data_IF_505928744179
#
_entry.id   IF_505928744179
#
_cell.length_a   1.000
_cell.length_b   1.000
_cell.length_c   1.000
_cell.angle_alpha   90.00
_cell.angle_beta   90.00
_cell.angle_gamma   90.00
#
_symmetry.space_group_name_H-M   'P 1'
#
loop_
_entity.id
_entity.type
_entity.pdbx_description
1 polymer ?
#
# COMPACT_ATOMS: atom_id res chain seq x y z
N UNK A 1 9.23 -7.28 19.23
CA UNK A 1 9.24 -7.57 17.56
C UNK A 1 8.20 -6.64 16.88
N UNK A 2 6.89 -6.28 17.59
CA UNK A 2 5.99 -4.78 16.60
C UNK A 2 7.35 -3.86 16.69
N UNK A 3 7.86 -3.73 17.94
CA UNK A 3 7.94 -1.90 18.02
C UNK A 3 9.94 -2.09 17.40
N UNK A 4 10.41 -3.11 17.15
CA UNK A 4 11.20 -3.25 16.04
C UNK A 4 11.00 -3.13 14.60
N UNK A 5 9.67 -3.34 14.24
CA UNK A 5 9.38 -3.46 12.88
C UNK A 5 8.79 -1.96 12.57
N UNK A 6 8.27 -0.96 13.84
CA UNK A 6 8.21 0.26 14.00
C UNK A 6 8.93 1.37 13.98
N UNK A 7 10.51 1.03 14.98
CA UNK A 7 11.55 1.17 14.24
C UNK A 7 11.98 0.93 12.67
N UNK A 8 12.28 -0.13 12.21
CA UNK A 8 12.89 -0.09 10.88
C UNK A 8 12.11 0.85 9.94
N UNK A 9 10.55 0.41 9.97
CA UNK A 9 9.61 1.61 9.34
C UNK A 9 9.64 2.87 9.33
N UNK A 10 10.36 3.66 10.63
CA UNK A 10 10.35 5.20 11.02
C UNK A 10 12.43 5.63 10.21
N UNK A 11 12.66 4.55 10.12
CA UNK A 11 14.13 4.99 9.39
C UNK A 11 13.98 4.33 8.21
N UNK A 12 13.30 4.01 7.18
CA UNK A 12 13.05 3.58 6.04
C UNK A 12 12.08 5.13 5.79
N UNK A 13 11.22 5.80 6.62
CA UNK A 13 10.48 7.05 5.93
C UNK A 13 11.62 8.16 5.82
N UNK A 14 12.40 7.75 6.43
CA UNK A 14 13.42 9.24 7.21
C UNK A 14 14.35 9.08 5.97
N UNK A 15 15.01 7.81 5.28
CA UNK A 15 15.73 7.45 4.15
C UNK A 15 15.06 8.41 2.78
N UNK A 16 13.81 8.43 2.91
CA UNK A 16 13.31 9.46 1.83
C UNK A 16 12.88 10.46 2.40
N UNK A 17 13.33 11.10 3.32
CA UNK A 17 13.43 12.61 3.69
C UNK A 17 14.46 13.65 2.62
N UNK A 18 13.48 14.61 1.92
CA UNK A 18 14.38 15.51 1.18
C UNK A 18 14.81 16.84 2.33
N UNK A 19 15.74 17.39 1.21
CA UNK A 19 16.07 18.47 1.80
C UNK A 19 15.15 19.75 2.66
N UNK A 20 13.81 19.88 1.43
CA UNK A 20 12.84 20.25 1.97
C UNK A 20 11.99 20.34 3.16
N UNK A 21 12.45 18.67 3.94
CA UNK A 21 12.12 18.14 5.07
C UNK A 21 10.30 17.39 4.61
N UNK A 22 9.97 17.16 3.58
CA UNK A 22 8.70 16.47 3.42
C UNK A 22 9.59 15.02 2.21
N UNK A 23 8.94 14.09 2.53
CA UNK A 23 9.45 12.74 1.70
C UNK A 23 9.07 12.25 0.38
N UNK A 24 9.93 11.95 -0.70
CA UNK A 24 10.03 11.31 -1.90
C UNK A 24 9.10 9.87 -1.67
N UNK A 25 8.64 9.76 -3.13
CA UNK A 25 8.23 8.21 -2.96
C UNK A 25 9.05 6.98 -2.75
N UNK A 26 10.31 7.24 -3.00
CA UNK A 26 11.96 6.19 -3.23
C UNK A 26 13.07 7.05 -2.33
N UNK A 27 13.57 5.62 -1.37
CA UNK A 27 14.79 6.46 -0.96
C UNK A 27 15.79 7.30 -2.23
N UNK A 28 16.36 8.37 -1.14
CA UNK A 28 17.26 9.15 -2.57
C UNK A 28 16.87 10.40 -3.30
N UNK A 29 15.32 9.96 -3.63
CA UNK A 29 14.79 10.92 -4.06
C UNK A 29 14.43 12.53 -4.20
N UNK A 30 14.70 13.97 -4.54
CA UNK A 30 14.83 14.85 -4.45
C UNK A 30 13.75 15.62 -4.21
N UNK A 31 12.35 15.10 -4.85
CA UNK A 31 11.04 16.21 -4.64
C UNK A 31 10.87 15.44 -3.70
N UNK A 32 9.74 16.16 -2.92
CA UNK A 32 9.15 15.48 -1.70
C UNK A 32 7.77 15.23 -2.06
N UNK A 33 6.95 13.95 -2.09
CA UNK A 33 5.42 13.63 -2.46
C UNK A 33 4.92 14.38 -1.26
N UNK A 34 3.91 15.46 -1.77
CA UNK A 34 2.63 16.13 -0.78
C UNK A 34 1.77 15.00 0.71
N UNK A 35 1.49 14.23 -0.44
CA UNK A 35 0.42 13.51 0.10
C UNK A 35 1.20 12.29 0.18
N UNK A 36 2.15 11.98 0.08
CA UNK A 36 2.93 10.68 1.15
C UNK A 36 3.73 11.12 2.11
N UNK A 37 4.34 12.66 1.94
CA UNK A 37 4.73 13.42 3.63
C UNK A 37 3.76 13.35 4.34
N UNK A 38 2.23 14.19 4.42
CA UNK A 38 1.37 13.95 4.96
C UNK A 38 0.65 12.77 5.79
N UNK A 39 0.51 11.73 4.64
CA UNK A 39 0.74 10.38 4.98
C UNK A 39 1.29 9.43 6.01
N UNK A 40 2.35 9.76 5.61
CA UNK A 40 3.86 9.78 7.14
C UNK A 40 3.65 10.10 7.71
N UNK A 41 3.94 11.37 7.78
CA UNK A 41 3.63 12.65 9.11
C UNK A 41 2.14 12.21 10.01
N UNK A 42 1.47 11.55 9.88
CA UNK A 42 0.03 11.08 10.23
C UNK A 42 -0.05 9.42 11.11
N UNK A 43 0.82 8.63 10.33
CA UNK A 43 1.78 7.61 11.03
C UNK A 43 2.55 7.81 12.24
N UNK A 44 3.33 8.99 12.11
CA UNK A 44 4.10 9.13 13.01
C UNK A 44 4.04 9.85 14.14
N UNK A 45 2.87 10.63 13.91
CA UNK A 45 2.14 11.41 15.20
C UNK A 45 1.18 10.10 15.87
N UNK A 46 0.25 9.19 15.33
CA UNK A 46 0.24 8.53 16.29
C UNK A 46 1.03 7.64 16.32
N UNK A 47 2.16 7.42 15.98
CA UNK A 47 3.02 6.26 16.61
C UNK A 47 3.54 6.70 17.64
N UNK A 48 3.95 8.01 17.89
CA UNK A 48 4.66 9.04 18.88
C UNK A 48 3.48 9.16 20.37
N UNK A 49 1.96 9.35 19.57
CA UNK A 49 1.04 9.40 20.78
C UNK A 49 0.36 7.84 21.49
N UNK A 50 0.50 6.66 20.66
CA UNK A 50 -0.42 5.59 21.09
C UNK A 50 0.97 4.87 21.65
N UNK A 51 1.85 4.90 21.35
CA UNK A 51 3.46 3.38 22.11
C UNK A 51 4.45 4.38 22.27
N UNK A 52 4.88 5.95 22.50
CA UNK A 52 5.60 6.55 23.26
C UNK A 52 7.14 6.63 22.19
N UNK A 53 6.75 5.77 20.96
CA UNK A 53 7.47 5.29 20.27
C UNK A 53 8.19 7.14 19.71
N UNK A 54 9.25 7.50 19.89
CA UNK A 54 9.52 9.13 19.53
C UNK A 54 10.93 8.55 18.13
N UNK A 55 9.88 9.40 16.73
CA UNK A 55 10.79 9.56 15.94
C UNK A 55 11.83 10.28 16.34
N UNK A 56 12.97 10.50 15.41
CA UNK A 56 14.21 11.69 15.25
C UNK A 56 13.72 12.40 15.29
N UNK A 57 13.80 13.33 16.72
CA UNK A 57 13.27 14.80 16.40
C UNK A 57 13.36 15.96 15.58
N UNK A 58 14.45 16.05 15.07
CA UNK A 58 15.12 16.69 13.94
C UNK A 58 13.96 16.34 12.56
N UNK A 59 14.07 15.55 12.68
CA UNK A 59 13.58 14.77 11.03
C UNK A 59 11.70 14.78 10.82
N UNK A 60 11.46 14.34 12.53
CA UNK A 60 9.94 15.31 12.53
C UNK A 60 9.87 16.45 12.17
N UNK A 61 10.29 17.09 13.22
CA UNK A 61 10.19 18.82 13.19
C UNK A 61 9.99 19.20 11.81
N UNK A 62 11.05 18.67 10.99
CA UNK A 62 11.09 19.34 9.30
C UNK A 62 10.14 18.43 8.57
N UNK A 63 9.59 17.42 8.59
CA UNK A 63 8.55 16.81 8.19
C UNK A 63 7.26 17.51 8.70
N UNK A 64 7.10 17.91 10.33
CA UNK A 64 5.84 18.80 10.47
C UNK A 64 6.00 20.60 9.97
N UNK A 65 7.57 21.21 9.22
CA UNK A 65 7.54 22.31 8.95
C UNK A 65 7.06 22.37 7.22
N UNK A 66 7.15 20.75 6.50
CA UNK A 66 7.07 20.71 5.14
C UNK A 66 5.25 20.58 5.18
N UNK A 67 4.72 19.77 6.45
CA UNK A 67 3.62 19.80 5.90
C UNK A 67 2.60 21.09 6.39
N UNK A 68 3.46 22.22 7.41
CA UNK A 68 2.70 23.49 7.44
C UNK A 68 3.15 24.39 6.11
N UNK A 69 4.35 24.56 5.49
CA UNK A 69 4.09 24.66 4.01
C UNK A 69 2.89 24.36 3.12
N UNK A 70 2.66 23.29 3.12
CA UNK A 70 1.69 22.57 2.41
C UNK A 70 0.52 23.57 2.82
N UNK A 71 0.10 23.48 3.93
CA UNK A 71 -1.31 24.03 4.82
C UNK A 71 -1.43 25.66 4.15
N UNK A 72 -0.20 26.39 4.30
CA UNK A 72 -0.09 27.20 4.10
C UNK A 72 -0.34 28.01 2.10
N UNK A 73 0.19 26.91 1.63
CA UNK A 73 0.06 27.10 -0.04
C UNK A 73 -1.40 26.75 -0.58
N UNK A 74 -1.94 28.59 -1.00
CA UNK A 74 -3.31 28.96 -1.48
C UNK A 74 -2.58 28.87 -3.11
N UNK A 75 -2.05 28.63 -2.92
CA UNK A 75 -1.54 28.85 -4.88
C UNK A 75 -2.63 28.00 -5.86
N UNK A 76 -2.87 26.83 -5.41
CA UNK A 76 -3.86 26.01 -6.48
C UNK A 76 -5.14 25.71 -5.66
N UNK A 77 -6.50 25.65 -6.14
CA UNK A 77 -7.72 25.27 -5.73
C UNK A 77 -8.29 24.07 -6.49
N UNK A 78 -7.27 23.31 -6.78
CA UNK A 78 -7.87 21.60 -7.26
C UNK A 78 -7.84 20.76 -6.15
N UNK A 79 -9.05 19.88 -6.51
CA UNK A 79 -9.33 18.97 -5.61
C UNK A 79 -8.46 18.58 -4.69
N UNK A 80 -7.09 18.22 -5.67
CA UNK A 80 -6.13 17.28 -4.69
C UNK A 80 -5.57 17.93 -3.91
N UNK A 81 -5.27 19.36 -4.48
CA UNK A 81 -4.55 20.67 -3.59
C UNK A 81 -5.28 20.65 -2.55
N UNK A 82 -6.53 20.92 -2.33
CA UNK A 82 -7.81 21.68 -1.15
C UNK A 82 -7.44 20.46 -0.34
N UNK A 83 -7.49 18.49 -0.74
CA UNK A 83 -7.75 17.69 0.29
C UNK A 83 -6.47 17.23 0.41
N UNK A 84 -5.02 18.16 -0.01
CA UNK A 84 -3.57 17.56 0.74
C UNK A 84 -3.68 19.09 1.82
N UNK A 85 -4.42 20.13 1.65
CA UNK A 85 -4.46 21.27 2.58
C UNK A 85 -4.98 21.13 3.45
N UNK A 86 -6.11 20.51 3.98
CA UNK A 86 -7.41 19.77 4.79
C UNK A 86 -6.67 18.72 5.12
N UNK A 87 -5.81 17.87 4.92
CA UNK A 87 -5.40 16.93 5.35
C UNK A 87 -3.89 17.19 6.34
N UNK A 88 -3.33 18.14 5.52
CA UNK A 88 -1.82 18.66 6.71
C UNK A 88 -2.72 19.75 7.91
N UNK A 89 -3.79 20.02 7.70
CA UNK A 89 -4.02 20.77 9.19
C UNK A 89 -4.67 19.96 9.85
N UNK A 90 -5.50 18.98 9.78
CA UNK A 90 -5.43 17.75 10.65
C UNK A 90 -4.38 16.68 11.42
N UNK A 91 -3.78 16.82 10.74
CA UNK A 91 -2.25 16.09 11.14
C UNK A 91 -1.46 17.08 12.09
N UNK A 92 -1.28 18.34 11.66
CA UNK A 92 -0.65 19.04 12.60
C UNK A 92 -1.45 19.27 13.45
N UNK A 93 -2.76 19.29 13.45
CA UNK A 93 -3.84 19.32 14.87
C UNK A 93 -3.70 18.24 15.71
N UNK A 94 -3.01 16.78 15.00
CA UNK A 94 -3.37 15.93 15.80
C UNK A 94 -2.07 15.93 16.99
N UNK A 95 -0.89 17.08 16.53
CA UNK A 95 -0.24 17.06 17.74
C UNK A 95 -0.10 18.32 18.12
N UNK A 96 -0.85 18.49 18.09
CA UNK A 96 -2.17 20.38 18.95
C UNK A 96 -1.53 21.63 18.45
N UNK A 97 -1.09 21.47 16.78
CA UNK A 97 -0.60 22.90 16.21
C UNK A 97 -1.41 23.79 16.25
N UNK A 98 -1.67 25.02 16.71
CA UNK A 98 -2.46 25.96 16.74
C UNK A 98 -2.83 26.71 15.86
N UNK A 99 -1.71 26.92 14.86
CA UNK A 99 -1.78 27.78 13.46
C UNK A 99 -3.05 26.75 12.63
N UNK A 100 -2.71 25.44 12.63
CA UNK A 100 -3.22 24.51 11.91
C UNK A 100 -5.14 24.47 12.09
N UNK A 101 -5.34 24.49 13.92
CA UNK A 101 -6.77 24.98 13.74
C UNK A 101 -7.01 26.46 13.93
N UNK A 102 -6.59 27.28 13.24
CA UNK A 102 -7.02 28.91 13.06
C UNK A 102 -7.14 28.72 11.83
N UNK A 103 -6.51 27.68 10.80
CA UNK A 103 -6.65 27.49 9.73
C UNK A 103 -7.57 26.79 9.03
N UNK A 104 -8.70 26.56 9.86
CA UNK A 104 -9.67 25.74 9.40
C UNK A 104 -10.64 26.76 8.93
N UNK A 105 -10.72 28.01 9.62
CA UNK A 105 -12.01 28.72 9.40
C UNK A 105 -11.42 29.28 7.70
N UNK A 106 -10.66 28.97 7.13
CA UNK A 106 -10.33 29.22 5.59
C UNK A 106 -10.63 28.55 5.05
N UNK A 107 -11.42 27.14 4.95
CA UNK A 107 -12.40 26.65 4.66
C UNK A 107 -13.77 26.76 4.57
N UNK A 108 -14.03 27.77 5.36
CA UNK A 108 -15.93 27.56 5.65
C UNK A 108 -16.37 27.90 4.54
N UNK A 109 -16.32 28.55 3.45
CA UNK A 109 -16.67 29.12 2.42
C UNK A 109 -16.51 28.08 0.99
N UNK A 110 -16.03 27.58 1.18
CA UNK A 110 -14.94 26.56 0.10
C UNK A 110 -15.51 25.51 -0.33
N UNK A 111 -15.84 25.10 -1.80
CA UNK A 111 -16.58 24.01 -1.62
C UNK A 111 -15.51 22.75 -1.92
N UNK A 112 -15.52 21.34 -0.97
CA UNK A 112 -14.95 20.52 -0.55
C UNK A 112 -14.68 19.68 -0.86
N UNK A 113 -14.10 18.29 -1.11
CA UNK A 113 -14.26 16.88 -1.38
C UNK A 113 -14.29 16.60 -0.32
N UNK A 114 -15.92 15.76 -0.04
CA UNK A 114 -16.10 14.96 1.40
C UNK A 114 -15.00 14.72 1.98
N UNK A 115 -13.68 14.11 1.53
CA UNK A 115 -13.04 13.27 2.36
C UNK A 115 -11.69 14.66 3.40
N UNK A 116 -11.94 15.42 2.01
CA UNK A 116 -11.29 16.92 2.81
C UNK A 116 -12.28 17.65 3.94
N UNK A 117 -12.95 17.71 4.06
CA UNK A 117 -14.62 18.20 5.12
C UNK A 117 -14.40 17.38 6.25
N UNK A 118 -13.97 16.12 6.38
CA UNK A 118 -14.12 15.30 7.08
C UNK A 118 -12.90 15.01 7.69
N UNK A 119 -11.72 15.39 7.38
CA UNK A 119 -10.51 15.77 8.28
C UNK A 119 -10.75 17.08 8.72
N UNK A 120 -10.81 18.35 7.84
CA UNK A 120 -11.72 19.15 8.92
C UNK A 120 -12.42 18.89 10.06
N UNK A 121 -13.41 18.69 9.85
CA UNK A 121 -14.33 17.98 10.74
C UNK A 121 -13.95 17.57 12.24
N UNK A 122 -12.69 16.28 11.92
CA UNK A 122 -12.49 15.51 12.83
C UNK A 122 -11.23 16.45 13.75
N UNK A 123 -10.53 17.23 12.76
CA UNK A 123 -9.52 18.16 13.27
C UNK A 123 -10.02 19.30 14.62
N UNK A 124 -11.38 19.68 14.23
CA UNK A 124 -12.06 20.76 15.27
C UNK A 124 -12.77 19.58 16.16
N UNK A 125 -13.56 18.55 15.87
CA UNK A 125 -13.93 17.72 17.05
C UNK A 125 -12.86 17.16 18.24
N UNK A 126 -11.52 16.65 17.46
CA UNK A 126 -10.67 15.96 18.95
C UNK A 126 -10.63 17.36 19.68
N UNK A 127 -9.61 18.85 18.53
CA UNK A 127 -9.53 20.00 19.71
C UNK A 127 -10.63 20.42 20.74
N UNK A 128 -11.78 20.50 20.04
CA UNK A 128 -12.65 21.71 21.06
C UNK A 128 -14.04 20.70 21.97
N UNK A 129 -13.63 19.40 21.41
CA UNK A 129 -14.98 18.49 21.75
C UNK A 129 -16.36 19.06 21.90
N UNK A 130 -16.58 20.33 21.06
CA UNK A 130 -17.81 20.44 20.61
C UNK A 130 -18.47 19.83 19.36
N UNK A 131 -19.24 19.26 19.66
CA UNK A 131 -19.74 17.84 19.08
C UNK A 131 -20.79 18.58 18.14
N UNK A 132 -21.44 19.68 18.89
CA UNK A 132 -22.42 20.79 18.20
C UNK A 132 -21.99 21.79 17.27
N UNK A 133 -21.08 22.63 17.59
CA UNK A 133 -20.47 22.95 16.49
C UNK A 133 -19.40 22.52 15.26
N UNK A 134 -19.16 20.89 15.69
CA UNK A 134 -18.92 20.11 15.01
C UNK A 134 -19.77 19.53 13.63
N UNK A 135 -21.13 19.16 14.20
CA UNK A 135 -22.11 18.98 13.23
C UNK A 135 -22.50 20.17 12.85
N UNK A 136 -22.77 21.31 13.41
CA UNK A 136 -23.13 22.28 12.60
C UNK A 136 -22.12 22.63 11.27
N UNK A 137 -20.70 22.65 11.34
CA UNK A 137 -19.57 22.93 10.59
C UNK A 137 -19.80 21.60 8.92
N UNK A 138 -20.15 20.52 9.14
CA UNK A 138 -20.66 19.68 8.69
C UNK A 138 -22.06 19.80 7.58
N UNK A 139 -23.16 20.45 8.31
CA UNK A 139 -24.15 20.22 8.01
C UNK A 139 -24.10 21.88 6.73
N UNK A 140 -23.65 22.79 7.06
CA UNK A 140 -23.45 23.84 6.91
C UNK A 140 -22.23 24.62 5.49
N UNK A 141 -21.03 23.80 6.20
CA UNK A 141 -20.25 24.48 5.66
C UNK A 141 -19.93 23.05 3.92
N UNK A 142 -20.15 23.92 2.32
CA UNK A 142 -20.35 23.22 1.02
C UNK A 142 -19.37 22.22 0.92
N UNK A 143 -19.23 20.75 0.41
CA UNK A 143 -19.00 19.72 0.17
C UNK A 143 -19.65 19.13 -0.96
N UNK A 144 -19.01 18.35 -1.85
CA UNK A 144 -19.48 16.84 -2.72
C UNK A 144 -18.94 16.34 -2.64
N UNK A 145 -19.69 14.89 -2.86
CA UNK A 145 -19.35 13.63 -2.72
C UNK A 145 -18.17 13.14 -4.09
N UNK A 146 -17.41 12.60 -3.95
CA UNK A 146 -16.11 11.88 -4.85
C UNK A 146 -16.56 11.00 -5.77
N UNK A 147 -17.87 10.47 -5.47
CA UNK A 147 -18.60 9.24 -6.25
C UNK A 147 -17.66 8.18 -6.00
N UNK A 148 -17.13 7.70 -7.25
CA UNK A 148 -16.31 6.26 -7.56
C UNK A 148 -14.95 7.22 -8.06
N UNK A 149 -14.76 8.21 -8.03
CA UNK A 149 -13.61 8.77 -8.24
C UNK A 149 -12.44 7.97 -7.59
N UNK A 150 -11.28 7.52 -8.46
CA UNK A 150 -10.06 7.00 -8.11
C UNK A 150 -8.80 7.71 -8.75
N UNK A 151 -8.04 8.11 -7.71
CA UNK A 151 -6.88 8.36 -8.31
C UNK A 151 -5.47 7.51 -7.87
N UNK A 152 -5.07 7.58 -9.42
CA UNK A 152 -3.76 6.33 -9.44
C UNK A 152 -2.06 6.76 -8.91
N UNK A 153 -2.34 8.08 -8.82
CA UNK A 153 -1.12 8.94 -8.27
C UNK A 153 -1.88 10.14 -7.52
N UNK A 154 -1.05 11.07 -7.40
CA UNK A 154 -1.67 12.64 -6.46
C UNK A 154 -1.95 12.31 -5.17
N UNK A 155 -3.48 11.95 -4.76
CA UNK A 155 -3.98 12.05 -3.42
C UNK A 155 -4.10 10.43 -3.10
N UNK A 156 -4.33 9.54 -3.94
CA UNK A 156 -4.62 8.12 -4.17
C UNK A 156 -6.05 8.15 -3.43
N UNK A 157 -6.54 8.83 -4.11
CA UNK A 157 -8.45 9.07 -3.24
C UNK A 157 -8.87 7.57 -4.79
N UNK A 158 -9.58 7.32 -3.29
CA UNK A 158 -10.67 6.02 -3.38
C UNK A 158 -12.11 6.43 -2.83
N UNK A 159 -12.86 5.44 -3.21
CA UNK A 159 -14.33 5.53 -2.61
C UNK A 159 -14.34 4.91 -1.11
N UNK A 160 -13.53 3.42 -1.20
CA UNK A 160 -13.25 2.86 0.19
C UNK A 160 -12.54 3.77 1.41
N UNK A 161 -11.41 4.59 0.59
CA UNK A 161 -10.76 5.63 1.69
C UNK A 161 -11.73 6.43 2.43
N UNK A 162 -12.64 6.88 1.25
CA UNK A 162 -13.20 8.18 1.53
C UNK A 162 -14.40 7.77 2.62
N UNK A 163 -14.54 6.02 2.94
CA UNK A 163 -15.55 5.94 3.57
C UNK A 163 -14.54 5.52 5.54
N UNK A 164 -13.54 4.98 4.75
CA UNK A 164 -12.63 4.88 6.19
C UNK A 164 -12.02 6.01 6.55
N UNK A 165 -12.10 7.27 5.95
CA UNK A 165 -12.31 8.45 6.38
C UNK A 165 -12.87 9.11 7.16
N UNK A 166 -13.85 9.08 7.06
CA UNK A 166 -15.57 9.39 7.66
C UNK A 166 -16.06 8.25 8.70
N UNK A 167 -15.70 6.95 9.30
CA UNK A 167 -15.48 6.31 10.27
C UNK A 167 -14.51 7.02 11.24
N UNK A 168 -13.06 7.12 10.51
CA UNK A 168 -12.35 7.65 11.60
C UNK A 168 -12.69 8.93 12.68
N UNK A 169 -13.46 10.11 11.39
CA UNK A 169 -13.94 10.88 11.57
C UNK A 169 -15.20 11.35 12.48
N UNK A 170 -16.04 10.43 12.25
CA UNK A 170 -17.42 10.03 12.96
C UNK A 170 -17.05 9.42 14.52
N UNK A 171 -15.66 8.62 14.88
CA UNK A 171 -15.01 8.31 15.79
C UNK A 171 -14.96 10.01 16.73
N UNK A 172 -14.03 10.28 16.52
CA UNK A 172 -13.55 11.58 16.76
C UNK A 172 -14.38 12.72 17.34
N UNK A 173 -15.78 12.60 16.43
CA UNK A 173 -16.93 13.51 16.87
C UNK A 173 -18.07 12.83 17.45
N UNK A 174 -17.73 11.66 18.05
CA UNK A 174 -18.33 11.08 19.38
C UNK A 174 -19.99 10.51 18.40
N UNK A 175 -19.74 9.92 17.72
CA UNK A 175 -21.38 9.65 16.79
C UNK A 175 -21.90 8.67 17.37
N UNK A 176 -23.05 8.60 17.15
CA UNK A 176 -24.30 7.20 17.81
C UNK A 176 -23.21 6.07 17.10
N UNK A 177 -23.76 5.07 18.18
CA UNK A 177 -22.71 3.64 18.00
C UNK A 177 -23.65 3.04 17.20
N UNK A 178 -24.63 3.10 16.67
CA UNK A 178 -25.10 2.43 15.46
C UNK A 178 -24.97 3.10 14.06
N UNK A 179 -24.36 4.64 14.22
CA UNK A 179 -23.88 4.82 12.75
C UNK A 179 -22.67 4.10 12.50
N UNK A 180 -21.50 4.57 13.77
CA UNK A 180 -20.51 3.96 13.75
C UNK A 180 -20.39 2.66 13.41
N UNK A 181 -21.29 1.90 13.78
CA UNK A 181 -21.02 0.22 13.45
C UNK A 181 -21.85 0.22 11.97
N UNK A 182 -22.65 0.87 11.43
CA UNK A 182 -23.09 0.49 10.16
C UNK A 182 -22.14 0.59 8.87
N UNK A 183 -21.00 1.88 9.49
CA UNK A 183 -20.03 2.36 8.77
C UNK A 183 -18.54 0.91 8.68
N UNK A 184 -18.55 0.41 10.06
CA UNK A 184 -17.43 -0.55 9.83
C UNK A 184 -18.11 -1.59 9.75
N UNK A 185 -19.15 -2.06 9.46
CA UNK A 185 -19.87 -3.37 8.58
C UNK A 185 -19.68 -3.06 7.11
N UNK A 186 -19.67 -1.72 6.57
CA UNK A 186 -19.54 -1.94 5.34
C UNK A 186 -17.51 -1.95 5.05
N UNK A 187 -16.91 -1.16 5.83
CA UNK A 187 -15.52 -1.31 5.62
C UNK A 187 -15.00 -2.95 5.78
N UNK A 188 -15.69 -3.88 7.19
CA UNK A 188 -15.52 -5.36 7.13
C UNK A 188 -15.92 -6.28 5.90
N UNK A 189 -17.71 -5.78 4.99
CA UNK A 189 -17.90 -6.43 4.32
C UNK A 189 -16.54 -6.15 2.85
N UNK A 190 -15.97 -4.95 2.74
CA UNK A 190 -14.99 -4.30 1.73
C UNK A 190 -13.79 -5.61 2.00
N UNK A 191 -13.29 -5.32 3.67
CA UNK A 191 -12.24 -6.52 3.48
C UNK A 191 -12.48 -8.08 3.02
N UNK A 192 -13.60 -8.73 3.08
CA UNK A 192 -13.48 -10.32 3.00
C UNK A 192 -14.67 -10.32 1.74
N UNK A 193 -14.81 -8.98 0.91
CA UNK A 193 -14.90 -9.35 -0.68
C UNK A 193 -13.70 -8.92 -1.46
N UNK A 194 -13.05 -7.95 -1.06
CA UNK A 194 -11.83 -7.50 -1.95
C UNK A 194 -11.30 -8.51 -2.33
N UNK A 195 -10.90 -8.86 -3.27
CA UNK A 195 -9.83 -10.01 -3.65
C UNK A 195 -8.62 -9.68 -4.14
N UNK A 196 -8.41 -8.15 -4.55
CA UNK A 196 -7.20 -7.48 -4.28
C UNK A 196 -7.62 -5.58 -3.84
N UNK A 197 -7.22 -5.30 -2.94
CA UNK A 197 -6.93 -4.32 -2.86
C UNK A 197 -5.39 -3.46 -2.51
N UNK A 198 -5.26 -1.75 -3.22
CA UNK A 198 -4.08 -1.25 -2.80
C UNK A 198 -3.97 -1.57 -1.64
N UNK A 199 -1.72 -1.39 -1.18
CA UNK A 199 -1.76 -1.06 0.29
C UNK A 199 -2.41 0.13 1.13
N UNK A 200 -2.99 1.48 0.20
CA UNK A 200 -3.07 2.71 0.71
C UNK A 200 -4.86 2.09 1.48
N UNK A 201 -5.56 1.47 0.23
CA UNK A 201 -7.51 1.61 0.70
C UNK A 201 -7.40 0.56 1.94
N UNK A 202 -6.22 -0.70 2.05
CA UNK A 202 -5.89 -1.31 3.37
C UNK A 202 -5.32 -1.02 4.45
N UNK A 203 -4.55 -0.13 4.34
CA UNK A 203 -3.92 0.92 5.80
C UNK A 203 -5.23 1.55 5.57
N UNK A 204 -5.88 2.44 5.60
CA UNK A 204 -7.04 3.20 6.05
C UNK A 204 -8.60 2.48 6.07
N UNK A 205 -8.89 1.49 5.81
CA UNK A 205 -9.47 0.58 6.29
C UNK A 205 -9.07 -0.02 7.44
N UNK A 206 -7.82 -0.87 7.30
CA UNK A 206 -7.32 -1.44 8.76
C UNK A 206 -7.36 -0.45 10.23
N UNK A 207 -6.50 1.20 9.91
CA UNK A 207 -6.43 1.87 10.66
C UNK A 207 -8.18 2.44 11.35
N UNK A 208 -9.18 2.61 10.45
CA UNK A 208 -10.60 3.07 10.94
C UNK A 208 -11.36 1.76 11.83
N UNK A 209 -11.13 0.77 11.71
CA UNK A 209 -11.44 -0.51 12.22
C UNK A 209 -10.98 -0.73 13.26
N UNK A 210 -9.48 -0.73 13.48
CA UNK A 210 -8.77 -0.84 14.50
C UNK A 210 -9.16 0.47 15.50
N UNK A 211 -9.59 1.87 15.18
CA UNK A 211 -10.45 2.65 15.89
C UNK A 211 -11.45 2.26 16.69
N UNK A 212 -12.05 1.91 16.00
CA UNK A 212 -13.64 1.61 16.30
C UNK A 212 -13.82 0.41 17.20
N UNK A 213 -12.85 -1.00 16.83
CA UNK A 213 -12.23 -2.27 17.50
C UNK A 213 -12.03 -2.04 19.07
N UNK A 214 -11.07 -0.92 18.82
CA UNK A 214 -10.54 -0.90 20.23
C UNK A 214 -11.42 -0.13 21.33
N UNK A 215 -12.37 1.05 20.71
CA UNK A 215 -13.69 1.60 21.39
C UNK A 215 -14.63 1.03 21.88
N UNK A 216 -15.05 -0.63 21.16
CA UNK A 216 -15.86 -1.05 21.66
C UNK A 216 -14.93 -2.18 22.85
N UNK A 217 -14.07 -2.65 21.95
CA UNK A 217 -13.43 -3.27 23.17
C UNK A 217 -12.91 -2.44 24.65
N UNK A 218 -13.11 -1.05 24.55
CA UNK A 218 -13.22 -0.14 25.53
C UNK A 218 -14.25 -0.55 26.99
N UNK A 219 -15.22 -0.37 25.93
CA UNK A 219 -16.80 -0.48 26.38
C UNK A 219 -17.28 -2.05 26.83
N UNK A 220 -16.57 -3.13 26.27
CA UNK A 220 -16.83 -4.29 26.56
C UNK A 220 -17.17 -4.80 27.39
N UNK A 221 -18.79 -5.05 27.71
CA UNK A 221 -19.35 -5.77 29.16
C UNK A 221 -19.43 -7.63 28.84
N UNK A 222 -18.96 -7.74 30.38
CA UNK A 222 -18.82 -9.43 30.18
C UNK A 222 -17.97 -10.15 29.06
N UNK A 223 -16.75 -9.33 28.31
CA UNK A 223 -16.74 -9.87 26.85
C UNK A 223 -15.88 -11.66 27.09
N UNK A 224 -16.62 -12.77 27.19
CA UNK A 224 -16.02 -14.28 27.14
C UNK A 224 -16.35 -14.77 25.76
N UNK A 225 -15.41 -15.74 25.72
CA UNK A 225 -15.58 -16.51 24.50
C UNK A 225 -14.56 -18.23 24.73
N UNK A 226 -15.15 -19.16 24.73
CA UNK A 226 -14.80 -20.42 24.41
C UNK A 226 -14.08 -20.66 22.90
N UNK A 227 -12.44 -21.19 22.78
CA UNK A 227 -12.12 -21.41 21.64
C UNK A 227 -11.24 -22.95 21.72
N UNK A 228 -12.31 -23.89 20.67
CA UNK A 228 -11.75 -25.22 20.94
C UNK A 228 -11.06 -25.43 19.42
N UNK A 229 -9.87 -26.32 19.66
CA UNK A 229 -8.86 -26.82 18.51
C UNK A 229 -7.80 -27.83 18.59
N UNK A 230 -7.02 -28.11 18.29
CA UNK A 230 -6.09 -29.53 17.65
C UNK A 230 -5.40 -29.31 19.32
N UNK A 231 -4.66 -27.84 19.66
CA UNK A 231 -4.13 -27.70 21.27
C UNK A 231 -4.63 -27.91 22.25
N UNK A 232 -6.48 -28.02 21.84
CA UNK A 232 -7.04 -28.19 23.47
C UNK A 232 -8.18 -26.98 23.81
N UNK A 233 -8.60 -26.52 24.63
CA UNK A 233 -9.92 -25.65 24.51
C UNK A 233 -9.39 -24.77 25.32
N UNK A 234 -9.89 -23.20 25.14
CA UNK A 234 -9.31 -22.58 25.66
C UNK A 234 -10.46 -20.98 26.02
N UNK A 235 -10.44 -20.54 27.40
CA UNK A 235 -11.62 -19.83 27.63
C UNK A 235 -10.40 -18.07 27.47
N UNK A 236 -11.20 -17.72 26.69
CA UNK A 236 -11.10 -16.42 26.46
C UNK A 236 -11.78 -15.06 27.60
N UNK A 237 -11.36 -14.61 28.56
CA UNK A 237 -11.87 -13.17 29.02
C UNK A 237 -11.29 -11.79 28.99
N UNK A 238 -12.31 -10.72 28.53
CA UNK A 238 -11.17 -9.69 28.14
C UNK A 238 -11.28 -9.47 26.59
N UNK A 239 -10.76 -8.53 26.24
CA UNK A 239 -10.61 -8.39 24.87
C UNK A 239 -9.00 -8.18 24.29
N UNK A 240 -8.20 -9.12 24.87
CA UNK A 240 -7.25 -9.60 23.96
C UNK A 240 -7.00 -10.77 22.74
N UNK A 241 -6.81 -9.92 22.01
CA UNK A 241 -7.00 -10.94 20.56
C UNK A 241 -6.24 -12.18 21.02
N UNK A 242 -6.63 -12.91 20.68
CA UNK A 242 -5.54 -14.37 20.47
C UNK A 242 -5.59 -15.01 18.87
N UNK A 243 -4.60 -15.85 18.62
CA UNK A 243 -4.25 -16.26 17.57
C UNK A 243 -3.84 -17.50 17.65
N UNK A 244 -4.84 -18.66 17.34
CA UNK A 244 -4.15 -20.52 17.03
C UNK A 244 -3.88 -20.50 15.92
N UNK A 245 -3.14 -21.00 15.44
CA UNK A 245 -2.77 -21.60 14.37
C UNK A 245 -2.72 -23.56 14.38
N UNK A 246 -3.65 -23.61 13.47
CA UNK A 246 -3.17 -25.74 13.05
C UNK A 246 -2.21 -24.97 12.06
N UNK A 247 -1.75 -26.48 12.26
CA UNK A 247 -0.62 -27.27 11.20
C UNK A 247 -1.11 -28.55 10.12
N UNK A 248 -1.04 -28.80 8.85
CA UNK A 248 -1.69 -29.30 8.48
C UNK A 248 -3.07 -29.19 7.54
N UNK A 249 -3.06 -30.01 6.64
CA UNK A 249 -4.65 -30.73 6.71
C UNK A 249 -5.54 -30.70 7.73
N UNK A 250 -6.85 -30.26 7.46
CA UNK A 250 -7.87 -31.13 8.67
C UNK A 250 -8.06 -30.12 9.77
N UNK A 251 -7.46 -29.14 10.30
CA UNK A 251 -7.46 -28.41 11.79
C UNK A 251 -8.59 -27.57 11.63
N UNK A 252 -9.50 -28.29 12.92
CA UNK A 252 -10.75 -27.12 13.01
C UNK A 252 -11.03 -26.91 14.48
N UNK A 253 -11.47 -25.49 14.66
CA UNK A 253 -11.55 -24.44 15.53
C UNK A 253 -12.72 -24.52 15.71
N UNK A 254 -13.57 -24.17 16.79
CA UNK A 254 -14.92 -24.25 17.25
C UNK A 254 -14.46 -23.12 18.05
N UNK A 255 -15.74 -22.17 17.70
CA UNK A 255 -15.50 -20.64 18.75
C UNK A 255 -16.81 -20.55 19.15
N UNK A 256 -17.20 -20.22 20.42
CA UNK A 256 -18.06 -19.77 21.16
C UNK A 256 -18.54 -18.87 21.76
N UNK A 257 -18.87 -17.46 21.47
CA UNK A 257 -19.30 -16.59 22.45
C UNK A 257 -20.11 -16.66 23.92
N UNK A 258 -19.76 -17.08 24.22
CA UNK A 258 -20.48 -16.97 26.39
C UNK A 258 -19.93 -15.58 26.58
N UNK A 259 -19.96 -14.52 26.20
CA UNK A 259 -19.44 -13.18 26.87
C UNK A 259 -21.21 -12.58 26.43
N UNK A 260 -21.05 -11.44 27.02
CA UNK A 260 -22.17 -9.86 26.82
C UNK A 260 -21.74 -9.10 25.36
N UNK A 261 -20.28 -9.21 25.27
CA UNK A 261 -19.97 -8.27 24.14
C UNK A 261 -20.10 -9.17 23.01
N UNK A 262 -19.84 -8.12 21.27
CA UNK A 262 -19.65 -8.88 20.45
C UNK A 262 -18.25 -9.88 20.20
N UNK A 263 -18.29 -10.85 19.64
CA UNK A 263 -16.69 -11.50 18.97
C UNK A 263 -16.81 -11.21 17.84
N UNK A 264 -15.69 -10.97 17.33
CA UNK A 264 -14.83 -10.80 15.92
C UNK A 264 -14.04 -12.29 15.61
N UNK A 265 -14.14 -13.22 14.71
CA UNK A 265 -13.26 -14.03 14.10
C UNK A 265 -13.15 -14.21 12.97
N UNK A 266 -11.75 -14.09 12.85
CA UNK A 266 -11.27 -14.10 11.49
C UNK A 266 -10.50 -15.62 11.03
N UNK A 267 -10.24 -15.97 9.85
CA UNK A 267 -8.92 -16.99 9.94
C UNK A 267 -8.53 -16.62 8.68
N UNK A 268 -7.15 -16.91 8.41
CA UNK A 268 -6.27 -17.41 7.08
C UNK A 268 -5.72 -18.34 7.09
N UNK A 269 -5.37 -18.82 5.66
CA UNK A 269 -5.06 -20.19 5.38
C UNK A 269 -3.66 -19.62 4.59
N UNK A 270 -2.01 -20.16 5.10
CA UNK A 270 -1.49 -20.08 3.79
C UNK A 270 -0.69 -21.48 3.92
N UNK A 271 0.17 -21.61 3.00
CA UNK A 271 0.84 -22.95 2.62
C UNK A 271 1.24 -22.82 1.38
N UNK A 272 2.22 -23.54 0.81
CA UNK A 272 2.87 -23.92 -0.41
C UNK A 272 2.11 -25.16 -1.20
N UNK A 273 1.45 -24.60 -2.28
CA UNK A 273 0.59 -25.78 -2.95
C UNK A 273 1.49 -26.60 -3.41
N UNK A 274 1.14 -28.11 -2.86
CA UNK A 274 2.02 -29.26 -3.44
C UNK A 274 1.95 -29.91 -4.52
N UNK A 275 1.42 -29.08 -5.75
CA UNK A 275 1.88 -29.01 -7.16
C UNK A 275 1.70 -27.84 -7.31
N UNK A 276 2.85 -27.55 -8.19
CA UNK A 276 2.85 -25.61 -8.65
C UNK A 276 1.64 -25.51 -9.78
N UNK A 277 0.41 -24.93 -9.51
CA UNK A 277 -0.43 -24.63 -10.44
C UNK A 277 0.06 -23.85 -11.35
N UNK A 278 -0.24 -24.45 -12.74
CA UNK A 278 0.47 -23.60 -13.92
C UNK A 278 -0.68 -22.08 -13.83
N UNK A 279 0.12 -20.85 -13.81
CA UNK A 279 -0.12 -19.94 -14.05
C UNK A 279 -0.69 -19.51 -15.75
N UNK A 280 -1.61 -18.95 -15.52
CA UNK A 280 -2.17 -18.74 -17.16
C UNK A 280 -1.73 -17.28 -17.36
N UNK A 281 -1.31 -16.82 -18.82
CA UNK A 281 -1.27 -15.51 -19.34
C UNK A 281 -2.39 -14.47 -18.67
N UNK A 282 -2.31 -13.64 -17.83
CA UNK A 282 -3.73 -12.29 -18.14
C UNK A 282 -3.23 -11.20 -18.15
N UNK A 283 -4.38 -10.21 -18.53
CA UNK A 283 -4.03 -8.84 -18.98
C UNK A 283 -5.44 -8.60 -18.50
N UNK A 284 -5.84 -7.64 -17.72
CA UNK A 284 -6.58 -6.61 -17.13
C UNK A 284 -6.23 -5.02 -17.59
N UNK A 285 -7.11 -4.41 -17.45
CA UNK A 285 -7.26 -2.66 -17.30
C UNK A 285 -6.57 -2.24 -18.84
N UNK A 286 -6.19 -3.11 -19.56
CA UNK A 286 -5.71 -2.59 -21.04
C UNK A 286 -3.78 -2.91 -20.70
N UNK A 287 -2.96 -3.38 -19.97
CA UNK A 287 -1.74 -3.79 -19.37
C UNK A 287 -1.97 -5.19 -19.91
N UNK A 288 -0.83 -5.46 -20.93
CA UNK A 288 -0.21 -6.26 -20.99
C UNK A 288 1.38 -6.84 -20.26
N UNK A 289 1.85 -7.82 -19.82
CA UNK A 289 3.26 -8.22 -20.20
C UNK A 289 3.78 -9.45 -20.75
N UNK A 290 4.94 -9.49 -21.45
CA UNK A 290 5.57 -10.70 -22.05
C UNK A 290 7.07 -10.95 -21.67
N UNK A 291 7.13 -11.67 -21.43
CA UNK A 291 8.88 -12.20 -21.31
C UNK A 291 9.16 -13.11 -22.98
N UNK A 292 10.23 -12.58 -23.52
CA UNK A 292 11.24 -13.30 -24.13
C UNK A 292 12.61 -13.31 -23.90
N UNK A 293 13.09 -14.47 -24.14
CA UNK A 293 14.16 -14.77 -23.16
C UNK A 293 15.41 -15.14 -24.77
N UNK A 294 16.51 -14.90 -24.67
CA UNK A 294 17.36 -14.72 -25.84
C UNK A 294 18.70 -14.98 -25.40
N UNK A 295 19.24 -15.82 -26.14
CA UNK A 295 20.78 -15.98 -26.26
C UNK A 295 22.11 -14.77 -26.39
N UNK A 296 23.19 -14.46 -26.31
CA UNK A 296 24.06 -13.13 -26.25
C UNK A 296 23.69 -13.21 -27.85
N UNK A 297 23.73 -14.06 -28.97
CA UNK A 297 23.81 -13.63 -30.53
C UNK A 297 22.43 -13.33 -30.74
N UNK A 298 21.27 -13.14 -29.55
CA UNK A 298 20.10 -12.47 -29.81
C UNK A 298 18.50 -13.80 -30.41
N UNK A 299 19.38 -15.03 -30.43
CA UNK A 299 18.33 -15.95 -30.84
C UNK A 299 17.80 -16.32 -29.64
N UNK A 300 16.26 -16.31 -29.50
CA UNK A 300 15.37 -16.93 -28.68
C UNK A 300 15.66 -18.27 -28.12
N UNK A 301 15.97 -18.38 -26.76
CA UNK A 301 16.00 -19.43 -25.97
C UNK A 301 14.37 -19.80 -25.76
N UNK A 302 14.48 -21.22 -25.30
CA UNK A 302 13.16 -21.77 -24.73
C UNK A 302 13.90 -22.75 -24.00
N UNK A 303 13.95 -22.68 -22.50
CA UNK A 303 13.89 -22.94 -21.10
C UNK A 303 15.41 -23.74 -21.03
N UNK A 304 15.81 -23.90 -21.78
CA UNK A 304 17.23 -24.58 -21.48
C UNK A 304 18.33 -24.21 -21.52
N UNK A 305 19.34 -24.09 -20.84
CA UNK A 305 20.37 -23.46 -20.26
C UNK A 305 21.75 -24.64 -20.11
N UNK A 306 22.80 -24.38 -20.36
CA UNK A 306 24.26 -24.61 -20.12
C UNK A 306 24.68 -23.73 -18.73
N UNK A 307 25.36 -24.56 -17.94
CA UNK A 307 26.10 -23.72 -16.62
C UNK A 307 27.06 -23.18 -17.10
N UNK A 308 27.26 -21.60 -16.28
CA UNK A 308 27.89 -20.48 -16.64
C UNK A 308 27.42 -19.40 -18.08
N UNK A 309 26.13 -20.11 -18.95
CA UNK A 309 25.43 -19.33 -19.92
C UNK A 309 24.84 -18.05 -19.73
N UNK A 310 25.31 -17.05 -20.09
CA UNK A 310 24.75 -15.91 -19.82
C UNK A 310 23.41 -15.75 -20.95
N UNK A 311 22.16 -15.31 -20.70
CA UNK A 311 21.40 -14.82 -21.48
C UNK A 311 20.64 -13.30 -21.29
N UNK A 312 19.92 -12.86 -22.21
CA UNK A 312 19.38 -11.77 -22.02
C UNK A 312 17.43 -11.96 -22.04
N UNK A 313 16.94 -11.54 -20.99
CA UNK A 313 15.63 -11.36 -20.49
C UNK A 313 15.17 -9.81 -21.33
N UNK A 314 13.92 -10.09 -22.00
CA UNK A 314 13.49 -8.95 -22.44
C UNK A 314 11.70 -8.37 -21.88
N UNK A 315 12.12 -7.80 -21.54
CA UNK A 315 9.98 -7.58 -21.06
C UNK A 315 9.65 -6.36 -21.24
N UNK A 316 8.46 -6.76 -22.35
CA UNK A 316 7.34 -6.09 -23.39
C UNK A 316 6.47 -5.89 -22.32
N UNK A 317 6.37 -4.51 -21.92
CA UNK A 317 5.59 -3.87 -21.22
C UNK A 317 4.48 -2.94 -22.06
N UNK A 318 3.37 -3.44 -22.33
CA UNK A 318 2.00 -2.94 -23.21
C UNK A 318 1.18 -1.96 -22.71
N UNK A 319 0.75 -1.08 -22.90
CA UNK A 319 -0.34 -0.14 -21.96
C UNK A 319 -1.35 0.47 -23.29
N UNK A 320 -2.20 0.25 -23.14
CA UNK A 320 -3.51 0.83 -23.98
C UNK A 320 -3.98 2.49 -23.70
N UNK A 321 -3.47 2.76 -22.34
CA UNK A 321 -3.77 4.09 -21.89
C UNK A 321 -2.55 4.71 -21.39
N UNK A 322 -2.34 5.69 -20.68
CA UNK A 322 -1.65 6.21 -19.72
C UNK A 322 -1.87 5.11 -18.16
N UNK A 323 -0.10 4.39 -17.40
CA UNK A 323 -0.52 3.94 -16.13
C UNK A 323 0.61 4.73 -15.44
N UNK A 324 -0.22 5.13 -14.20
CA UNK A 324 0.91 5.71 -13.45
C UNK A 324 0.89 4.50 -11.73
N UNK A 325 1.78 5.26 -11.48
CA UNK A 325 2.89 4.03 -10.82
C UNK A 325 2.46 2.95 -11.04
N UNK A 326 2.97 2.36 -12.37
CA UNK A 326 3.44 0.74 -12.80
C UNK A 326 4.26 0.08 -11.54
N UNK A 327 4.16 -1.19 -11.36
CA UNK A 327 5.35 -2.02 -10.73
C UNK A 327 5.42 -3.12 -11.76
N UNK A 328 6.77 -3.73 -12.05
CA UNK A 328 6.86 -4.92 -12.70
C UNK A 328 7.53 -5.62 -12.37
N UNK A 329 7.49 -6.62 -11.59
CA UNK A 329 8.38 -7.89 -10.93
C UNK A 329 8.63 -8.89 -11.99
N UNK A 330 9.81 -9.37 -12.27
CA UNK A 330 10.01 -11.03 -12.69
C UNK A 330 10.92 -11.58 -11.76
N UNK A 331 10.54 -12.90 -11.04
CA UNK A 331 11.01 -13.88 -10.11
C UNK A 331 11.77 -14.65 -10.87
N UNK A 332 13.42 -14.77 -10.56
CA UNK A 332 14.10 -15.91 -11.42
C UNK A 332 13.58 -17.23 -10.73
N UNK A 333 13.87 -18.17 -11.69
CA UNK A 333 14.11 -19.38 -11.40
C UNK A 333 15.52 -19.61 -10.55
N UNK A 334 15.23 -20.67 -9.45
CA UNK A 334 16.08 -20.67 -8.66
C UNK A 334 17.92 -21.06 -8.77
N UNK A 335 18.00 -21.70 -10.01
CA UNK A 335 19.35 -22.01 -10.55
C UNK A 335 19.97 -20.83 -11.36
N UNK A 336 19.22 -19.47 -11.58
CA UNK A 336 19.43 -18.76 -12.05
C UNK A 336 20.01 -16.75 -11.20
N UNK A 337 21.12 -16.12 -11.66
CA UNK A 337 21.24 -15.05 -11.04
C UNK A 337 20.81 -13.75 -12.04
N UNK A 338 20.60 -12.46 -11.49
CA UNK A 338 20.71 -11.41 -12.03
C UNK A 338 22.00 -11.12 -12.66
N UNK A 339 22.59 -10.22 -13.52
CA UNK A 339 24.09 -9.79 -14.23
C UNK A 339 23.93 -8.66 -13.26
N UNK A 340 24.99 -8.08 -12.52
CA UNK A 340 24.95 -6.34 -12.67
C UNK A 340 25.26 -6.03 -14.23
N UNK A 341 24.55 -4.90 -14.54
CA UNK A 341 24.63 -3.92 -16.06
C UNK A 341 25.69 -3.84 -15.96
N UNK A 342 26.34 -2.80 -14.67
CA UNK A 342 27.32 -1.28 -14.76
C UNK A 342 28.92 -3.02 -15.06
N UNK A 343 29.13 -3.73 -14.89
CA UNK A 343 29.99 -4.72 -15.50
C UNK A 343 29.51 -5.40 -16.53
N UNK A 344 28.34 -5.55 -17.90
CA UNK A 344 28.16 -6.18 -18.58
C UNK A 344 27.86 -5.28 -19.59
N UNK A 345 27.51 -4.13 -19.75
CA UNK A 345 27.00 -2.94 -20.88
C UNK A 345 27.44 -3.77 -22.63
N UNK A 346 28.25 -4.17 -22.41
CA UNK A 346 28.99 -5.36 -23.81
C UNK A 346 28.40 -6.36 -24.31
N UNK A 347 27.91 -6.43 -23.23
CA UNK A 347 26.85 -8.15 -23.58
C UNK A 347 25.39 -7.73 -23.77
N UNK A 348 24.97 -6.70 -24.08
CA UNK A 348 23.88 -6.82 -24.78
C UNK A 348 24.00 -7.13 -26.19
N UNK A 349 23.27 -7.67 -27.10
CA UNK A 349 23.23 -7.48 -28.37
C UNK A 349 23.20 -5.65 -28.98
N UNK A 350 23.96 -6.45 -30.15
CA UNK A 350 24.05 -5.03 -30.92
C UNK A 350 22.80 -4.68 -31.47
N UNK A 351 21.56 -5.47 -32.10
CA UNK A 351 20.61 -5.67 -32.12
C UNK A 351 19.45 -5.28 -31.42
N UNK A 352 20.27 -5.52 -29.82
CA UNK A 352 18.80 -5.15 -28.70
C UNK A 352 19.13 -3.90 -28.26
N UNK A 353 19.40 -3.04 -29.26
CA UNK A 353 18.56 -1.68 -29.35
C UNK A 353 17.00 -1.52 -30.16
N UNK A 354 16.23 -1.88 -29.05
CA UNK A 354 14.95 -2.68 -29.23
C UNK A 354 13.83 -1.31 -28.57
N UNK A 355 13.62 -0.25 -29.56
CA UNK A 355 12.94 0.65 -29.30
C UNK A 355 11.62 0.06 -29.36
N UNK A 356 10.91 0.47 -28.27
CA UNK A 356 10.83 2.18 -27.32
C UNK A 356 11.57 1.16 -26.44
N UNK A 357 12.48 1.60 -25.47
CA UNK A 357 13.34 1.36 -24.73
C UNK A 357 12.19 1.93 -23.00
N UNK A 358 12.39 0.95 -22.09
CA UNK A 358 11.32 1.33 -21.24
C UNK A 358 12.32 2.26 -20.12
N UNK A 359 11.86 3.68 -19.60
CA UNK A 359 12.45 4.42 -18.63
C UNK A 359 12.47 4.53 -17.09
N UNK A 360 12.25 3.23 -16.16
CA UNK A 360 12.03 2.71 -15.23
C UNK A 360 12.46 4.04 -14.13
N UNK A 361 11.76 4.68 -13.28
CA UNK A 361 11.89 5.20 -12.04
C UNK A 361 12.92 4.87 -11.43
N UNK A 362 12.56 3.60 -10.93
CA UNK A 362 13.38 2.40 -10.28
C UNK A 362 13.59 1.35 -10.57
N UNK A 363 14.63 0.88 -10.09
CA UNK A 363 15.30 -0.47 -10.50
C UNK A 363 15.71 -1.09 -9.61
N UNK A 364 15.25 -2.22 -9.20
CA UNK A 364 15.73 -3.34 -7.47
C UNK A 364 15.98 -4.47 -8.70
N UNK A 365 17.35 -5.09 -8.25
CA UNK A 365 18.13 -6.24 -8.71
C UNK A 365 17.99 -6.68 -7.40
N UNK A 366 17.63 -8.04 -7.11
CA UNK A 366 17.74 -8.67 -5.91
C UNK A 366 17.81 -9.86 -6.23
N UNK A 367 18.47 -11.18 -5.02
CA UNK A 367 18.83 -12.12 -5.17
C UNK A 367 17.79 -13.17 -6.10
N UNK A 368 16.68 -12.97 -5.65
CA UNK A 368 15.10 -13.80 -6.42
C UNK A 368 14.33 -13.18 -7.27
N UNK A 369 14.69 -11.99 -7.83
CA UNK A 369 13.84 -10.70 -8.52
C UNK A 369 14.02 -9.54 -9.12
N UNK A 370 13.88 -9.40 -10.24
CA UNK A 370 13.64 -8.12 -11.15
C UNK A 370 12.81 -7.43 -10.36
N UNK A 371 13.20 -6.00 -9.91
CA UNK A 371 11.68 -5.18 -9.75
C UNK A 371 11.94 -3.76 -10.42
N UNK A 372 11.01 -3.51 -11.57
CA UNK A 372 11.42 -2.17 -12.00
C UNK A 372 10.23 -1.57 -11.74
N UNK A 373 10.28 -0.54 -11.89
CA UNK A 373 8.75 0.55 -11.59
C UNK A 373 8.46 2.28 -11.89
N UNK A 374 7.72 2.71 -12.49
CA UNK A 374 7.57 3.61 -13.37
C UNK A 374 6.36 4.58 -12.67
N UNK A 375 6.63 5.55 -12.02
CA UNK A 375 5.83 7.01 -11.69
C UNK A 375 4.56 7.11 -12.95
N UNK A 376 5.06 6.75 -14.56
CA UNK A 376 3.68 6.97 -15.29
C UNK A 376 4.31 6.30 -16.56
N UNK A 377 3.64 5.51 -16.69
CA UNK A 377 3.83 5.04 -18.24
C UNK A 377 2.55 5.73 -19.46
N UNK A 378 3.44 5.97 -20.68
CA UNK A 378 2.41 6.40 -21.82
C UNK A 378 1.53 5.66 -22.27
N UNK A 379 0.75 5.58 -22.82
CA UNK A 379 0.68 4.76 -23.94
C UNK A 379 1.05 3.92 -25.22
N UNK A 380 1.09 2.44 -25.40
CA UNK A 380 2.09 2.33 -26.27
C UNK A 380 2.88 0.80 -25.52
N UNK A 381 3.67 0.19 -26.02
CA UNK A 381 4.65 -0.96 -26.23
C UNK A 381 6.16 0.09 -25.28
N UNK A 382 6.95 -0.75 -25.07
CA UNK A 382 8.21 -0.04 -23.76
C UNK A 382 8.84 -1.60 -23.73
N UNK A 383 10.24 -1.60 -23.64
CA UNK A 383 10.68 -2.84 -23.64
C UNK A 383 11.84 -2.19 -22.60
N UNK A 384 12.01 -3.58 -21.54
CA UNK A 384 13.29 -3.27 -20.34
C UNK A 384 14.40 -4.73 -20.50
N UNK A 385 15.47 -4.51 -20.39
CA UNK A 385 16.44 -6.07 -20.74
C UNK A 385 17.19 -5.31 -19.76
N UNK A 386 17.72 -7.12 -19.05
CA UNK A 386 18.37 -7.81 -18.13
C UNK A 386 18.89 -8.35 -18.53
N UNK A 387 20.35 -8.97 -17.89
CA UNK A 387 21.31 -10.55 -17.77
C UNK A 387 20.92 -11.48 -17.20
N UNK A 388 20.64 -12.19 -17.20
CA UNK A 388 20.94 -13.60 -16.78
C UNK A 388 22.10 -14.65 -16.27
N UNK A 389 22.41 -15.19 -15.44
CA UNK A 389 23.35 -16.46 -16.03
C UNK A 389 22.98 -17.61 -15.08
N UNK A 390 22.93 -18.92 -15.81
CA UNK A 390 22.59 -19.98 -15.90
C UNK A 390 23.88 -20.98 -14.25
N UNK A 391 23.55 -20.63 -13.04
CA UNK A 391 24.70 -20.90 -12.33
C UNK A 391 24.24 -22.62 -11.74
N UNK A 392 23.05 -22.68 -10.81
CA UNK A 392 23.69 -24.13 -10.72
C UNK A 392 22.66 -25.36 -11.63
N UNK A 393 22.78 -26.30 -11.73
CA UNK A 393 22.22 -27.32 -12.21
C UNK A 393 21.40 -27.99 -11.96
N UNK A 394 19.52 -28.08 -12.55
CA UNK A 394 18.81 -28.71 -12.10
C UNK A 394 17.71 -28.21 -13.17
N UNK A 395 16.25 -28.81 -12.82
CA UNK A 395 15.07 -27.88 -13.14
C UNK A 395 14.45 -26.97 -11.99
N UNK A 396 14.31 -26.06 -12.21
CA UNK A 396 13.19 -24.62 -11.57
C UNK A 396 12.16 -24.91 -12.76
N UNK A 397 11.32 -24.41 -11.93
CA UNK A 397 9.78 -23.61 -12.25
C UNK A 397 10.72 -21.96 -12.39
N UNK A 398 9.64 -21.29 -13.40
CA UNK A 398 9.94 -20.22 -13.46
C UNK A 398 8.53 -19.09 -13.56
N UNK A 399 8.89 -18.62 -12.67
CA UNK A 399 7.51 -17.71 -11.66
C UNK A 399 6.88 -16.77 -12.72
N UNK A 400 5.91 -16.57 -13.19
CA UNK A 400 5.08 -15.68 -14.34
C UNK A 400 6.11 -14.16 -13.72
N UNK A 401 6.12 -13.26 -14.81
CA UNK A 401 5.96 -12.15 -14.56
C UNK A 401 4.80 -11.07 -14.40
N UNK A 402 4.78 -10.34 -13.12
CA UNK A 402 3.46 -9.88 -12.58
C UNK A 402 3.93 -8.09 -12.89
N UNK A 403 2.57 -7.65 -13.60
CA UNK A 403 2.68 -6.23 -13.57
C UNK A 403 1.48 -5.55 -13.27
N UNK A 404 1.60 -4.26 -12.44
CA UNK A 404 0.32 -3.92 -11.82
C UNK A 404 0.38 -2.53 -11.49
N UNK A 405 -1.00 -1.50 -11.44
CA UNK A 405 -0.99 -0.53 -11.24
C UNK A 405 -0.83 -0.36 -9.61
N UNK A 406 -0.07 0.37 -9.02
CA UNK A 406 0.06 -0.30 -7.18
C UNK A 406 -1.24 0.35 -6.44
N UNK A 407 -1.92 1.42 -7.12
CA UNK A 407 -3.52 2.13 -6.58
C UNK A 407 -4.41 1.78 -7.56
N UNK A 408 -4.17 1.33 -8.42
CA UNK A 408 -5.18 1.04 -9.36
C UNK A 408 -5.47 -0.74 -9.60
N UNK A 409 -5.57 -1.84 -8.70
CA UNK A 409 -6.19 -3.36 -8.62
C UNK A 409 -6.93 -3.79 -10.07
N UNK A 410 -7.26 -2.91 -10.71
CA UNK A 410 -8.13 -3.42 -11.99
C UNK A 410 -7.09 -3.36 -12.96
N UNK A 411 -6.15 -2.93 -13.05
CA UNK A 411 -4.64 -2.42 -14.14
C UNK A 411 -3.94 -3.46 -13.42
N UNK A 412 -4.16 -4.50 -14.34
CA UNK A 412 -2.97 -5.81 -13.68
C UNK A 412 -2.72 -6.97 -15.19
N UNK A 413 -1.36 -7.83 -15.19
CA UNK A 413 -1.16 -8.02 -16.00
C UNK A 413 -0.24 -9.43 -15.79
N UNK A 414 -0.25 -11.02 -16.02
CA UNK A 414 0.64 -11.32 -15.56
C UNK A 414 1.11 -12.26 -17.00
N UNK A 415 2.06 -12.85 -16.83
CA UNK A 415 3.07 -13.79 -17.83
C UNK A 415 3.01 -15.12 -17.49
N UNK A 416 2.50 -16.40 -18.48
CA UNK A 416 2.18 -17.59 -18.31
C UNK A 416 3.41 -17.78 -17.18
N UNK A 417 3.63 -18.86 -16.31
CA UNK A 417 4.68 -19.63 -15.40
C UNK A 417 5.23 -20.26 -16.68
N UNK A 418 6.59 -20.48 -16.62
CA UNK A 418 7.34 -21.42 -17.35
C UNK A 418 8.07 -22.41 -16.77
N UNK A 419 9.28 -23.29 -17.05
CA UNK A 419 10.37 -24.08 -16.73
C UNK A 419 11.65 -23.40 -17.38
N UNK A 420 12.74 -23.88 -16.17
CA UNK A 420 13.83 -23.37 -16.60
C UNK A 420 15.01 -24.33 -16.72
N UNK A 421 15.80 -25.52 -17.02
CA UNK A 421 16.63 -26.37 -16.88
C UNK A 421 18.29 -25.98 -17.39
N UNK A 422 18.76 -26.29 -16.03
CA UNK A 422 20.34 -25.60 -16.47
C UNK A 422 21.08 -26.93 -16.71
N UNK A 423 21.64 -27.27 -17.79
CA UNK A 423 22.61 -28.46 -17.52
C UNK A 423 23.86 -28.94 -17.29
N UNK A 424 24.38 -29.16 -16.80
CA UNK A 424 25.97 -29.29 -16.56
C UNK A 424 26.98 -29.24 -17.56
N UNK A 425 27.47 -28.38 -17.34
CA UNK A 425 28.98 -28.28 -19.00
C UNK A 425 30.08 -29.26 -19.09
#
# INVERSE_FOLDING_TARGET
MLDSYLRAGMNRLFAMQTPMGGLSFWPGGYDPYPYGSLYALHFLTLAKAGREIAPPQANFEALQEYARTLMRDWTSSTPSALYTRAYAVYVLALDGDAEALRAIERFDSLELPRSARLWLAAALARNTRDFDRVNRYLSQAPSYEEGDTRESAGTLASPIRTDAIELMALEQMGADEKILAAKANALLAYLSQAGRATTQETAFVVSALSGYLGRLGAKAQNPKAEIEGPDGKQILEGTKAIRRVGKGGGARFSVRNTGGAPLYVGWTTRGVPAKAEAVEAASMGGLSVRRDVYDTRGMLKEGAFLQGETAVVALRIDTRGPVENLVVADLLPGGFEIQNPSLSAQALPPEAQFQPSAEPTRVEMRDDRLVIAFDNVQAGQRLFYYLISAVTPGEYAWPPVEAEAMYDAAIRATTASGNATVEAR
#
